data_IF_933954416419
#
_entry.id   IF_933954416419
#
_cell.length_a   1.000
_cell.length_b   1.000
_cell.length_c   1.000
_cell.angle_alpha   90.00
_cell.angle_beta   90.00
_cell.angle_gamma   90.00
#
_symmetry.space_group_name_H-M   'P 1'
#
loop_
_entity.id
_entity.type
_entity.pdbx_description
1 polymer ?
#
# COMPACT_ATOMS: atom_id res chain seq x y z
N UNK A 1 7.67 1.18 11.26
CA UNK A 1 7.54 2.13 11.05
C UNK A 1 6.02 2.94 11.96
N UNK A 2 6.05 4.00 11.57
CA UNK A 2 5.43 4.98 12.44
C UNK A 2 4.72 5.82 11.50
N UNK A 3 4.00 6.66 12.38
CA UNK A 3 3.53 7.97 11.02
C UNK A 3 4.59 8.79 10.55
N UNK A 4 4.43 9.22 9.11
CA UNK A 4 5.52 9.30 8.03
C UNK A 4 4.85 9.50 6.57
N UNK A 5 5.67 9.56 5.71
CA UNK A 5 5.32 9.49 4.05
C UNK A 5 6.07 7.94 3.73
N UNK A 6 5.25 7.46 3.41
CA UNK A 6 5.58 5.87 2.56
C UNK A 6 5.16 6.17 1.05
N UNK A 7 5.69 5.98 0.37
CA UNK A 7 5.83 5.94 -1.12
C UNK A 7 6.56 4.86 -1.83
N UNK A 8 6.06 3.85 -3.17
CA UNK A 8 6.53 2.58 -3.53
C UNK A 8 5.98 3.03 -5.09
N UNK A 9 7.40 2.97 -6.32
CA UNK A 9 6.81 3.04 -7.59
C UNK A 9 7.13 1.76 -8.26
N UNK A 10 5.80 1.30 -8.51
CA UNK A 10 6.08 -0.12 -9.28
C UNK A 10 4.85 -0.21 -10.70
N UNK A 11 4.80 -1.20 -11.48
CA UNK A 11 4.47 -1.77 -12.50
C UNK A 11 3.80 -3.32 -12.33
N UNK A 12 2.42 -3.64 -12.88
CA UNK A 12 2.16 -5.02 -13.39
C UNK A 12 1.98 -5.17 -14.23
N UNK A 13 2.75 -6.17 -14.41
CA UNK A 13 3.15 -6.59 -16.11
C UNK A 13 2.12 -7.85 -16.47
N UNK A 14 1.44 -8.35 -17.32
CA UNK A 14 0.79 -9.42 -17.22
C UNK A 14 -0.79 -9.43 -16.42
N UNK A 15 -1.36 -7.79 -15.98
CA UNK A 15 -2.06 -7.80 -15.58
C UNK A 15 -3.65 -8.14 -15.68
N UNK A 16 -3.40 -9.72 -15.89
CA UNK A 16 -5.03 -10.25 -16.45
C UNK A 16 -5.11 -11.42 -15.83
N UNK A 17 -6.37 -11.65 -15.25
CA UNK A 17 -6.65 -12.73 -14.46
C UNK A 17 -6.65 -12.64 -12.92
N UNK A 18 -7.41 -13.17 -12.07
CA UNK A 18 -7.49 -12.65 -10.77
C UNK A 18 -5.81 -12.44 -9.96
N UNK A 19 -5.82 -11.62 -9.32
CA UNK A 19 -4.24 -11.34 -8.37
C UNK A 19 -5.02 -10.36 -7.78
N UNK A 20 -4.32 -9.62 -6.59
CA UNK A 20 -3.92 -8.50 -5.90
C UNK A 20 -2.35 -8.08 -5.57
N UNK A 21 -2.12 -6.76 -6.22
CA UNK A 21 -0.95 -6.35 -5.69
C UNK A 21 -0.89 -5.25 -4.15
N UNK A 22 -0.62 -5.31 -3.25
CA UNK A 22 -0.87 -4.67 -2.01
C UNK A 22 0.48 -3.98 -1.82
N UNK A 23 0.54 -2.68 -1.45
CA UNK A 23 1.46 -1.40 -0.63
C UNK A 23 0.90 -1.34 0.55
N UNK A 24 1.54 -1.81 1.81
CA UNK A 24 0.57 -1.68 2.92
C UNK A 24 1.73 -1.20 4.14
N UNK A 25 0.67 -0.67 5.46
CA UNK A 25 1.05 -0.65 6.60
C UNK A 25 0.66 -1.42 7.28
N UNK A 26 1.21 -2.28 8.45
CA UNK A 26 0.38 -3.25 9.05
C UNK A 26 0.57 -3.35 10.60
N UNK A 27 0.14 -3.18 11.40
CA UNK A 27 0.50 -3.36 12.93
C UNK A 27 -0.45 -4.51 13.29
N UNK A 28 -1.88 -4.53 13.23
CA UNK A 28 -2.53 -5.77 13.70
C UNK A 28 -3.77 -5.42 12.89
N UNK A 29 -4.95 -6.58 12.59
CA UNK A 29 -6.49 -6.63 11.61
C UNK A 29 -7.29 -5.02 11.96
N UNK A 30 -6.61 -4.51 13.12
CA UNK A 30 -8.06 -2.87 13.47
C UNK A 30 -7.16 -1.64 13.02
N UNK A 31 -5.83 -2.08 12.25
CA UNK A 31 -4.64 -1.46 12.13
C UNK A 31 -3.87 -1.24 11.38
N UNK A 32 -4.35 -0.80 9.76
CA UNK A 32 -3.43 -1.43 9.08
C UNK A 32 -4.04 -0.26 7.74
N UNK A 33 -2.88 0.42 7.10
CA UNK A 33 -3.29 1.11 5.59
C UNK A 33 -3.36 0.44 4.57
N UNK A 34 -3.52 0.57 3.18
CA UNK A 34 -4.13 -0.09 2.19
C UNK A 34 -3.79 0.75 0.57
N UNK A 35 -3.04 0.22 -0.31
CA UNK A 35 -2.98 0.75 -1.61
C UNK A 35 -3.32 -0.71 -2.05
N UNK A 36 -4.07 -0.84 -2.92
CA UNK A 36 -4.65 -2.84 -3.47
C UNK A 36 -4.57 -2.41 -4.91
N UNK A 37 -4.46 -3.12 -5.74
CA UNK A 37 -4.94 -3.11 -6.74
C UNK A 37 -5.05 -4.43 -7.20
N UNK A 38 -6.75 -4.52 -7.34
CA UNK A 38 -6.84 -5.99 -7.61
C UNK A 38 -7.04 -6.19 -10.05
N UNK A 39 -6.41 -6.69 -10.43
CA UNK A 39 -6.64 -6.58 -11.90
C UNK A 39 -7.53 -7.68 -12.61
N UNK A 40 -7.60 -7.14 -13.33
CA UNK A 40 -9.02 -7.70 -14.53
C UNK A 40 -8.84 -9.29 -14.25
N UNK A 41 -10.23 -9.91 -13.74
CA UNK A 41 -10.18 -11.19 -13.19
C UNK A 41 -12.18 -11.65 -13.08
N UNK A 42 -12.38 -12.09 -12.15
CA UNK A 42 -13.67 -12.28 -11.80
C UNK A 42 -14.28 -12.34 -10.55
N UNK A 43 -13.37 -11.20 -9.37
CA UNK A 43 -13.89 -10.89 -7.98
C UNK A 43 -14.57 -10.18 -7.94
N UNK A 44 -15.66 -9.48 -6.69
CA UNK A 44 -16.51 -8.61 -7.00
C UNK A 44 -15.84 -7.06 -6.90
N UNK A 45 -14.64 -6.68 -6.64
CA UNK A 45 -14.06 -5.69 -6.49
C UNK A 45 -13.24 -5.67 -7.41
N UNK A 46 -13.47 -6.10 -8.68
CA UNK A 46 -12.64 -6.45 -10.47
C UNK A 46 -12.00 -5.68 -11.22
N UNK A 47 -10.89 -5.28 -10.98
CA UNK A 47 -10.21 -4.28 -12.12
C UNK A 47 -10.47 -2.85 -11.16
N UNK A 48 -9.64 -3.14 -10.02
CA UNK A 48 -10.03 -1.59 -9.48
C UNK A 48 -8.59 -1.51 -8.55
N UNK A 49 -8.23 -0.13 -8.65
CA UNK A 49 -7.16 -0.33 -7.53
C UNK A 49 -8.37 0.74 -5.89
N UNK A 50 -7.96 -0.19 -4.45
CA UNK A 50 -8.62 -0.04 -3.65
C UNK A 50 -7.74 1.00 -2.42
N UNK A 51 -8.34 1.99 -1.46
CA UNK A 51 -7.61 2.80 -0.56
C UNK A 51 -8.54 2.57 0.58
N UNK A 52 -7.80 1.87 1.38
CA UNK A 52 -8.25 1.32 2.70
C UNK A 52 -7.72 1.82 3.83
N UNK A 53 -8.25 2.03 4.74
CA UNK A 53 -7.77 2.30 5.95
C UNK A 53 -8.43 1.28 7.13
N UNK A 54 -7.94 0.57 7.54
CA UNK A 54 -8.91 -0.56 8.65
C UNK A 54 -9.34 0.06 9.76
N UNK A 55 -10.20 -0.39 10.80
CA UNK A 55 -11.07 -1.51 10.17
C UNK A 55 -11.79 -0.59 9.24
N UNK A 56 -12.38 -1.86 7.55
CA UNK A 56 -13.26 -1.45 6.82
C UNK A 56 -14.78 -1.90 6.96
N UNK A 57 -14.89 -2.65 8.09
CA UNK A 57 -16.30 -3.33 8.65
C UNK A 57 -16.46 -3.01 9.81
N UNK A 58 -17.87 -2.70 10.05
CA UNK A 58 -18.44 -2.72 11.36
C UNK A 58 -18.41 -4.26 11.98
N UNK A 59 -18.75 -4.42 13.38
CA UNK A 59 -18.74 -5.59 14.15
C UNK A 59 -19.98 -6.48 13.84
N UNK A 60 -20.80 -5.38 13.07
CA UNK A 60 -22.31 -5.96 11.82
C UNK A 60 -21.36 -6.15 11.00
N UNK A 61 -20.87 -6.25 10.41
CA UNK A 61 -20.09 -6.86 8.99
C UNK A 61 -20.42 -5.56 7.91
N UNK A 62 -21.10 -4.78 8.30
CA UNK A 62 -21.54 -3.30 7.57
C UNK A 62 -20.32 -2.80 6.78
N UNK A 63 -20.06 -2.04 5.73
CA UNK A 63 -19.14 -1.07 5.68
C UNK A 63 -18.70 0.11 5.99
N UNK A 64 -17.88 0.47 6.63
CA UNK A 64 -17.84 1.38 7.48
C UNK A 64 -17.42 2.85 6.53
N UNK A 65 -18.26 3.81 6.31
CA UNK A 65 -18.01 4.48 5.95
C UNK A 65 -16.82 5.37 5.30
N UNK A 66 -16.85 5.67 4.42
CA UNK A 66 -14.94 6.60 4.16
C UNK A 66 -14.03 5.83 4.57
N UNK A 67 -14.28 4.32 4.74
CA UNK A 67 -12.91 3.98 5.27
C UNK A 67 -12.56 2.82 4.23
N UNK A 68 -12.87 2.60 2.71
CA UNK A 68 -12.61 2.72 1.83
C UNK A 68 -12.68 3.30 0.45
N UNK A 69 -11.94 3.70 -0.37
CA UNK A 69 -12.29 4.39 -1.78
C UNK A 69 -12.05 2.93 -2.40
N UNK A 70 -12.73 2.72 -3.85
CA UNK A 70 -12.63 1.80 -4.41
C UNK A 70 -12.79 2.67 -5.81
N UNK A 71 -11.72 2.62 -6.81
CA UNK A 71 -12.02 3.33 -7.93
C UNK A 71 -11.76 1.76 -9.42
N UNK A 72 -12.69 1.86 -10.11
CA UNK A 72 -12.23 1.56 -11.55
C UNK A 72 -11.18 1.41 -11.97
N UNK A 73 -10.08 0.90 -12.57
CA UNK A 73 -8.92 1.27 -13.06
C UNK A 73 -8.98 1.78 -14.24
N UNK A 74 -10.47 1.76 -15.06
CA UNK A 74 -10.65 2.54 -16.35
C UNK A 74 -10.71 3.58 -16.14
N UNK A 75 -11.29 4.05 -14.80
CA UNK A 75 -12.07 5.57 -14.18
C UNK A 75 -10.91 6.72 -13.88
N UNK A 76 -9.90 5.22 -13.11
CA UNK A 76 -8.36 5.76 -12.78
C UNK A 76 -7.19 6.85 -13.70
N UNK A 77 -6.18 7.38 -13.18
CA UNK A 77 -5.36 8.00 -14.11
C UNK A 77 -4.19 6.55 -14.42
N UNK A 78 -4.42 5.37 -13.43
CA UNK A 78 -3.44 4.13 -13.27
C UNK A 78 -3.61 3.51 -14.66
N UNK A 79 -2.65 3.17 -15.45
CA UNK A 79 -2.25 2.02 -16.08
C UNK A 79 -1.24 0.79 -15.11
N UNK A 80 -1.82 0.01 -15.05
CA UNK A 80 -0.94 -0.59 -14.53
C UNK A 80 0.08 -1.22 -15.11
N UNK A 81 0.16 -1.31 -16.08
CA UNK A 81 1.47 -2.12 -16.69
C UNK A 81 2.74 -0.84 -17.13
N UNK A 82 2.41 0.26 -16.65
CA UNK A 82 3.44 1.69 -16.25
C UNK A 82 3.74 1.72 -15.41
N UNK A 83 4.98 2.83 -14.69
CA UNK A 83 4.97 2.79 -13.39
C UNK A 83 4.24 4.03 -13.21
N UNK A 84 4.02 3.74 -11.96
CA UNK A 84 3.07 5.18 -11.32
C UNK A 84 3.75 5.32 -9.49
N UNK A 85 3.35 6.20 -9.45
CA UNK A 85 3.67 6.21 -7.84
C UNK A 85 2.37 6.30 -7.02
N UNK A 86 2.52 5.16 -5.67
CA UNK A 86 1.48 5.13 -4.75
C UNK A 86 2.03 5.74 -3.43
N UNK A 87 1.44 6.48 -3.24
CA UNK A 87 1.92 7.42 -1.84
C UNK A 87 0.93 6.95 -0.71
N UNK A 88 0.81 6.93 0.52
CA UNK A 88 0.22 7.24 1.21
C UNK A 88 1.37 8.58 2.61
N UNK A 89 0.40 9.52 2.59
CA UNK A 89 0.85 10.51 4.20
C UNK A 89 -0.24 10.21 5.28
N UNK A 90 0.65 9.57 6.02
CA UNK A 90 -0.23 9.11 7.59
C UNK A 90 0.15 10.19 8.81
N UNK A 91 -0.77 10.91 9.30
CA UNK A 91 0.07 11.97 10.44
C UNK A 91 -1.48 12.01 11.37
N UNK A 92 -1.24 12.08 12.64
CA UNK A 92 -1.66 11.81 13.76
C UNK A 92 -3.26 12.20 13.68
N UNK A 93 -2.99 13.68 13.63
CA UNK A 93 -4.09 15.05 13.51
C UNK A 93 -4.80 14.97 12.35
N UNK A 94 -4.09 15.10 11.22
CA UNK A 94 -4.51 14.51 9.66
C UNK A 94 -4.79 14.00 9.04
N UNK A 95 -4.90 12.59 9.63
CA UNK A 95 -5.71 11.43 8.99
C UNK A 95 -4.66 10.56 7.87
N UNK A 96 -4.77 10.02 7.26
CA UNK A 96 -4.13 9.45 6.02
C UNK A 96 -4.21 9.98 4.92
N UNK A 97 -3.79 10.47 4.08
CA UNK A 97 -3.93 10.95 2.86
C UNK A 97 -3.23 10.19 1.76
N UNK A 98 -4.04 9.53 0.42
CA UNK A 98 -3.66 8.51 -0.90
C UNK A 98 -3.22 9.38 -0.98
N UNK A 99 -2.56 8.91 -2.06
CA UNK A 99 -2.02 9.81 -3.50
C UNK A 99 -1.60 8.78 -5.25
N UNK A 100 -2.09 9.23 -5.75
CA UNK A 100 -1.61 8.67 -6.87
C UNK A 100 -0.91 9.74 -7.82
N UNK A 101 0.48 9.19 -8.36
CA UNK A 101 1.26 10.37 -9.31
C UNK A 101 1.37 11.84 -8.69
N UNK A 102 1.90 11.66 -7.73
CA UNK A 102 1.36 12.72 -7.11
C UNK A 102 0.28 13.66 -6.38
N UNK A 103 -0.94 12.89 -6.94
CA UNK A 103 -2.58 14.20 -7.20
C UNK A 103 -2.74 13.07 -5.54
N UNK A 104 -3.69 13.72 -4.59
CA UNK A 104 -4.44 13.88 -3.62
C UNK A 104 -5.74 13.01 -4.42
N UNK A 105 -6.11 11.66 -3.68
CA UNK A 105 -7.12 10.53 -4.06
C UNK A 105 -8.38 10.75 -3.29
N UNK A 106 -7.50 10.31 -1.73
CA UNK A 106 -8.12 10.19 -1.03
C UNK A 106 -7.60 10.46 0.81
N UNK A 107 -8.67 11.10 1.66
CA UNK A 107 -8.64 11.18 2.43
C UNK A 107 -9.10 10.37 4.01
N UNK A 108 -8.40 9.68 4.72
CA UNK A 108 -9.39 8.97 5.96
C UNK A 108 -8.67 9.55 7.48
N UNK A 109 -9.72 10.26 8.01
CA UNK A 109 -9.60 10.85 9.50
C UNK A 109 -10.15 10.16 10.26
N UNK A 110 -10.44 9.16 10.46
CA UNK A 110 -10.62 8.10 11.44
C UNK A 110 -10.10 6.72 11.72
N UNK A 111 -9.99 6.09 12.78
CA UNK A 111 -9.47 5.55 13.39
C UNK A 111 -7.61 5.48 12.99
N UNK A 112 -7.14 6.63 13.05
CA UNK A 112 -5.92 6.96 13.42
C UNK A 112 -5.00 6.44 14.29
N UNK A 113 -4.21 5.25 13.72
CA UNK A 113 -3.33 4.73 15.24
C UNK A 113 -2.16 5.31 14.73
N UNK A 114 -1.16 5.26 15.64
CA UNK A 114 0.30 5.73 16.16
C UNK A 114 1.62 4.46 16.31
N UNK A 115 1.25 3.51 16.79
CA UNK A 115 2.15 2.29 16.93
C UNK A 115 2.98 2.39 16.02
N UNK A 116 3.81 1.51 16.17
CA UNK A 116 4.97 1.09 15.23
C UNK A 116 4.45 -0.35 14.87
N UNK A 117 4.43 -0.34 13.14
CA UNK A 117 3.85 -1.16 12.47
C UNK A 117 4.78 -1.67 11.27
N UNK A 118 4.56 -2.85 10.57
CA UNK A 118 5.70 -3.04 9.11
C UNK A 118 5.31 -2.70 7.91
N UNK A 119 6.02 -2.01 6.96
CA UNK A 119 5.46 -1.73 5.56
C UNK A 119 6.02 -3.16 4.77
N UNK A 120 4.48 -3.15 3.87
CA UNK A 120 4.33 -4.89 3.40
C UNK A 120 4.85 -4.18 2.01
N UNK A 121 5.16 -4.86 0.65
CA UNK A 121 4.23 -5.18 -0.48
C UNK A 121 4.23 -6.15 -1.20
N UNK A 122 3.65 -6.74 -1.65
CA UNK A 122 2.87 -8.38 -2.13
C UNK A 122 2.24 -8.01 -3.11
N UNK A 123 2.54 -9.13 -3.99
CA UNK A 123 1.54 -9.69 -4.84
C UNK A 123 0.97 -11.37 -4.59
N UNK A 124 -0.13 -11.25 -4.88
CA UNK A 124 -0.73 -12.27 -3.93
C UNK A 124 -2.08 -12.74 -4.87
N UNK A 125 -2.37 -14.03 -4.93
CA UNK A 125 -3.80 -14.89 -5.99
C UNK A 125 -4.09 -15.73 -5.01
N UNK A 126 -5.06 -15.73 -3.93
CA UNK A 126 -5.42 -16.55 -3.19
C UNK A 126 -7.31 -17.73 -3.78
N UNK A 127 -8.13 -17.11 -4.67
CA UNK A 127 -9.26 -17.39 -4.93
C UNK A 127 -10.09 -16.62 -4.10
N UNK A 128 -9.92 -16.17 -3.15
CA UNK A 128 -11.02 -15.36 -2.64
C UNK A 128 -11.50 -14.36 -3.61
N UNK A 129 -13.41 -14.92 -3.86
CA UNK A 129 -14.17 -14.11 -4.93
C UNK A 129 -14.53 -12.46 -4.20
N UNK A 130 -13.77 -12.14 -2.96
CA UNK A 130 -14.38 -10.67 -2.69
C UNK A 130 -13.11 -10.12 -3.02
N UNK A 131 -12.02 -10.71 -3.29
CA UNK A 131 -10.96 -9.74 -3.32
C UNK A 131 -9.90 -10.33 -4.56
N UNK A 132 -9.43 -11.56 -4.63
CA UNK A 132 -8.31 -11.44 -5.89
C UNK A 132 -8.80 -12.50 -7.01
N UNK A 133 -10.39 -13.28 -6.52
CA UNK A 133 -10.83 -13.91 -7.60
C UNK A 133 -10.18 -14.80 -8.03
N UNK A 134 -10.12 -15.57 -9.07
CA UNK A 134 -9.63 -17.25 -9.65
C UNK A 134 -8.16 -16.79 -9.73
N UNK A 135 -7.30 -17.35 -9.40
CA UNK A 135 -6.31 -16.70 -10.11
C UNK A 135 -5.86 -16.39 -11.01
N UNK A 136 -4.64 -15.98 -11.99
CA UNK A 136 -4.41 -15.72 -13.42
C UNK A 136 -3.64 -17.05 -13.74
N UNK A 137 -4.34 -17.56 -15.16
CA UNK A 137 -3.25 -18.82 -15.43
C UNK A 137 -2.24 -18.12 -16.05
N UNK A 138 -1.86 -17.32 -16.44
CA UNK A 138 -0.23 -16.78 -16.63
C UNK A 138 -0.03 -15.78 -15.35
N UNK A 139 1.19 -15.83 -15.60
CA UNK A 139 2.57 -15.05 -14.73
C UNK A 139 1.94 -13.44 -14.53
N UNK A 140 1.53 -13.05 -13.63
CA UNK A 140 1.36 -11.52 -13.17
C UNK A 140 2.69 -11.03 -12.32
N UNK A 141 3.36 -10.27 -12.57
CA UNK A 141 4.44 -9.65 -12.37
C UNK A 141 4.75 -8.33 -11.71
N UNK A 142 4.89 -8.64 -10.55
CA UNK A 142 5.40 -7.09 -9.72
C UNK A 142 6.95 -6.65 -9.77
N UNK A 143 6.92 -5.45 -11.00
CA UNK A 143 8.52 -4.51 -11.07
C UNK A 143 8.51 -3.63 -10.08
N UNK A 144 9.33 -3.72 -9.13
CA UNK A 144 9.45 -2.27 -8.37
C UNK A 144 10.56 -1.65 -8.61
N UNK A 145 10.62 -0.28 -8.92
CA UNK A 145 11.94 0.65 -9.28
C UNK A 145 11.93 1.15 -7.88
N UNK A 146 11.06 1.90 -6.76
CA UNK A 146 11.65 2.28 -5.69
C UNK A 146 10.76 1.60 -4.78
N UNK A 147 11.71 2.10 -3.55
CA UNK A 147 10.50 2.08 -2.33
C UNK A 147 11.21 2.97 -1.41
N UNK A 148 10.58 3.77 -1.04
CA UNK A 148 10.86 5.47 -0.10
C UNK A 148 9.78 5.67 0.87
N UNK A 149 10.64 5.55 2.26
CA UNK A 149 9.95 5.97 3.36
C UNK A 149 10.58 6.77 4.40
N UNK A 150 9.79 7.92 4.92
CA UNK A 150 10.40 9.09 5.78
C UNK A 150 9.28 9.27 6.47
N UNK A 151 10.11 8.88 7.78
CA UNK A 151 9.75 9.64 9.01
C UNK A 151 10.42 9.97 10.05
N UNK A 152 9.68 10.71 10.83
CA UNK A 152 10.52 11.85 11.96
C UNK A 152 10.62 10.25 13.39
N UNK A 153 12.07 10.61 13.60
CA UNK A 153 12.62 9.92 14.73
C UNK A 153 13.32 11.07 16.14
N UNK A 154 13.18 10.48 17.31
CA UNK A 154 13.83 11.47 18.00
C UNK A 154 14.70 11.56 18.47
N UNK A 155 15.62 10.14 18.35
CA UNK A 155 16.63 9.81 18.28
C UNK A 155 17.35 8.71 17.52
N UNK A 156 18.40 8.35 17.34
CA UNK A 156 19.13 7.42 16.46
C UNK A 156 19.03 5.88 16.57
N UNK A 157 18.19 5.32 16.37
CA UNK A 157 17.86 3.73 16.44
C UNK A 157 18.67 2.80 15.93
N UNK A 158 19.47 2.79 17.13
CA UNK A 158 20.19 1.70 17.15
C UNK A 158 20.58 0.20 15.94
N UNK A 159 19.06 -0.08 16.21
CA UNK A 159 18.62 -1.44 15.24
C UNK A 159 18.78 -1.24 14.26
N UNK A 160 17.87 0.01 13.83
CA UNK A 160 18.11 0.87 12.18
C UNK A 160 19.44 1.00 11.86
N UNK A 161 20.47 1.57 12.52
CA UNK A 161 22.19 1.86 11.95
C UNK A 161 22.56 0.66 12.26
N UNK A 162 22.32 -0.38 12.39
CA UNK A 162 22.58 -1.99 12.33
C UNK A 162 21.99 -3.19 11.24
N UNK A 163 20.57 -2.39 10.67
CA UNK A 163 20.06 -3.28 9.64
C UNK A 163 20.76 -2.55 8.35
N UNK A 164 21.06 -0.59 8.80
CA UNK A 164 21.50 -0.40 7.19
C UNK A 164 23.01 -0.86 6.51
N UNK A 165 24.43 -0.80 8.19
CA UNK A 165 24.89 -0.94 7.89
C UNK A 165 25.12 -3.00 7.26
N UNK A 166 24.35 -3.84 7.86
CA UNK A 166 23.66 -4.99 6.91
C UNK A 166 23.03 -5.23 5.74
N UNK A 167 22.66 -4.38 5.62
CA UNK A 167 22.28 -3.62 3.99
C UNK A 167 23.37 -3.21 3.38
N UNK A 168 24.52 -3.17 3.39
CA UNK A 168 25.55 -2.19 2.75
C UNK A 168 26.31 -1.21 2.83
N UNK A 169 25.23 -0.65 3.99
CA UNK A 169 25.56 1.18 4.52
C UNK A 169 25.35 2.45 3.26
N UNK A 170 25.24 2.99 3.77
CA UNK A 170 24.97 4.51 2.60
C UNK A 170 25.80 4.28 1.31
N UNK A 171 25.06 3.97 -0.08
CA UNK A 171 26.10 3.94 -1.04
C UNK A 171 25.18 4.39 -2.05
N UNK A 172 25.39 3.95 -3.58
CA UNK A 172 24.66 4.55 -4.76
C UNK A 172 23.75 3.93 -4.77
N UNK A 173 23.58 2.36 -3.92
CA UNK A 173 22.75 1.33 -3.65
C UNK A 173 21.56 1.37 -2.86
N UNK A 174 22.04 1.95 -1.76
CA UNK A 174 21.36 1.68 -0.47
C UNK A 174 21.41 3.02 0.33
N UNK A 175 20.34 3.76 0.55
CA UNK A 175 20.32 5.42 1.07
C UNK A 175 19.56 4.86 2.66
N UNK A 176 20.46 5.24 2.99
CA UNK A 176 20.40 4.92 4.53
C UNK A 176 20.34 6.47 5.24
N UNK A 177 19.53 7.84 5.74
CA UNK A 177 19.88 8.68 6.11
C UNK A 177 18.94 9.03 7.05
N UNK A 178 19.27 9.25 8.55
CA UNK A 178 18.66 9.59 9.54
C UNK A 178 18.94 11.19 9.32
N UNK A 179 18.43 12.35 9.33
CA UNK A 179 18.35 13.59 9.13
C UNK A 179 17.61 13.94 10.38
#
# INVERSE_FOLDING_TARGET
MIPGTYRTVFKLEGAKGGACSGFFWYHDDESEIDIEIVTPGDSLVNGTINYTLHPSLGQDGQPIPNATLSVPLAQSRLSPETFHEYRFDWHPQRGVEYHLDGHLVHTIVRNIRTQGGNLQLKLWADGNKWWSGTPSTTDVVMTVKSIDAYYNTSSSDAAWVKACAAAGGPSSKTICTIK
#
